data_IF_677983558420
#
_entry.id   IF_677983558420
#
_cell.length_a   1.000
_cell.length_b   1.000
_cell.length_c   1.000
_cell.angle_alpha   90.00
_cell.angle_beta   90.00
_cell.angle_gamma   90.00
#
_symmetry.space_group_name_H-M   'P 1'
#
loop_
_entity.id
_entity.type
_entity.pdbx_description
1 polymer ?
#
# COMPACT_ATOMS: atom_id res chain seq x y z
N UNK A 1 4.09 21.07 30.23
CA UNK A 1 5.70 20.98 30.11
C UNK A 1 5.72 20.72 28.40
N UNK A 2 6.96 20.18 28.51
CA UNK A 2 7.16 19.45 26.59
C UNK A 2 6.62 18.43 26.67
N UNK A 3 6.06 17.97 25.90
CA UNK A 3 5.86 16.32 25.69
C UNK A 3 7.50 15.80 25.35
N UNK A 4 7.52 14.64 26.31
CA UNK A 4 8.94 13.58 25.54
C UNK A 4 9.01 12.94 25.28
N UNK A 5 7.62 12.56 24.17
CA UNK A 5 7.39 11.28 23.44
C UNK A 5 8.42 11.28 22.66
N UNK A 6 8.01 12.26 21.90
CA UNK A 6 8.72 12.62 20.59
C UNK A 6 10.21 12.65 20.34
N UNK A 7 10.88 12.86 21.83
CA UNK A 7 12.38 12.41 21.99
C UNK A 7 13.06 11.45 22.00
N UNK A 8 12.18 10.19 22.02
CA UNK A 8 12.27 9.11 22.13
C UNK A 8 12.27 8.41 20.51
N UNK A 9 11.50 8.98 20.15
CA UNK A 9 11.04 8.50 18.23
C UNK A 9 12.35 8.66 17.48
N UNK A 10 13.21 8.06 17.17
CA UNK A 10 13.97 7.73 16.08
C UNK A 10 15.55 8.73 16.74
N UNK A 11 15.41 8.71 18.16
CA UNK A 11 16.75 9.07 18.70
C UNK A 11 17.99 8.70 19.63
N UNK A 12 18.85 8.85 19.81
CA UNK A 12 20.07 8.28 20.64
C UNK A 12 20.02 8.74 22.09
N UNK A 13 19.12 9.67 22.35
CA UNK A 13 18.49 9.61 23.83
C UNK A 13 18.71 8.72 24.61
N UNK A 14 18.59 7.85 24.16
CA UNK A 14 18.27 6.49 25.06
C UNK A 14 17.30 5.32 24.68
N UNK A 15 17.20 4.01 25.32
CA UNK A 15 16.53 3.30 25.04
C UNK A 15 15.38 2.66 25.47
N UNK A 16 14.25 2.86 24.76
CA UNK A 16 12.92 2.66 25.49
C UNK A 16 12.61 0.85 26.29
N UNK A 17 12.94 1.00 27.49
CA UNK A 17 12.22 -0.29 28.14
C UNK A 17 10.93 -0.60 27.75
N UNK A 18 10.20 -0.09 28.32
CA UNK A 18 8.36 -0.14 28.49
C UNK A 18 7.71 1.17 27.94
N UNK A 19 6.76 0.41 27.06
CA UNK A 19 5.98 1.21 26.35
C UNK A 19 4.56 1.05 26.73
N UNK A 20 3.60 1.98 26.87
CA UNK A 20 2.28 1.82 26.51
C UNK A 20 1.69 2.62 25.27
N UNK A 21 0.86 1.35 24.71
CA UNK A 21 0.32 2.28 23.48
C UNK A 21 -1.06 1.95 23.48
N UNK A 22 -2.05 3.09 22.81
CA UNK A 22 -3.48 2.91 22.60
C UNK A 22 -3.79 2.43 21.10
N UNK A 23 -4.32 0.91 20.83
CA UNK A 23 -4.56 0.31 20.12
C UNK A 23 -5.94 0.42 19.78
N UNK A 24 -6.65 0.66 18.36
CA UNK A 24 -7.90 0.66 17.88
C UNK A 24 -8.38 -0.08 18.35
N UNK A 25 -10.02 -0.49 18.48
CA UNK A 25 -10.45 -1.98 18.92
C UNK A 25 -10.46 -2.68 17.26
N UNK A 26 -10.44 -3.71 16.95
CA UNK A 26 -10.94 -4.08 16.36
C UNK A 26 -12.17 -3.57 15.61
N UNK A 27 -12.73 -3.19 13.81
CA UNK A 27 -13.67 -2.97 13.68
C UNK A 27 -14.58 -4.23 13.23
N UNK A 28 -16.13 -3.73 13.61
CA UNK A 28 -16.73 -5.32 12.97
C UNK A 28 -16.52 -5.79 11.39
N UNK A 29 -16.58 -4.84 11.04
CA UNK A 29 -16.53 -4.31 9.33
C UNK A 29 -15.35 -3.20 8.94
N UNK A 30 -14.37 -4.03 7.95
CA UNK A 30 -12.99 -3.45 7.47
C UNK A 30 -13.31 -3.98 5.75
N UNK A 31 -12.99 -3.06 4.52
CA UNK A 31 -13.30 -3.25 3.29
C UNK A 31 -11.93 -2.48 3.02
N UNK A 32 -11.03 -2.84 2.04
CA UNK A 32 -10.22 -2.03 1.65
C UNK A 32 -10.85 -2.03 0.06
N UNK A 33 -10.14 -1.07 -0.66
CA UNK A 33 -9.89 -0.39 -1.92
C UNK A 33 -8.84 -0.46 -2.61
N UNK A 34 -8.44 -0.68 -3.48
CA UNK A 34 -7.09 -0.82 -4.06
C UNK A 34 -7.80 -0.01 -5.89
N UNK A 35 -6.49 0.72 -5.96
CA UNK A 35 -7.30 1.28 -7.87
C UNK A 35 -5.33 1.21 -8.38
N UNK A 36 -5.44 0.73 -9.42
CA UNK A 36 -4.14 0.80 -10.17
C UNK A 36 -4.16 1.86 -11.49
N UNK A 37 -3.01 1.89 -11.79
CA UNK A 37 -3.05 3.18 -13.12
C UNK A 37 -1.94 2.39 -14.08
N UNK A 38 -1.93 2.64 -15.56
CA UNK A 38 -1.11 1.69 -16.53
C UNK A 38 0.21 2.22 -16.09
N UNK A 39 0.48 4.08 -16.15
CA UNK A 39 1.64 4.82 -16.75
C UNK A 39 2.40 4.92 -15.32
N UNK A 40 3.71 5.15 -16.09
CA UNK A 40 4.66 6.07 -14.61
C UNK A 40 4.12 7.58 -14.32
N UNK A 41 3.81 8.08 -15.62
CA UNK A 41 3.34 9.48 -15.25
C UNK A 41 2.18 10.13 -15.12
N UNK A 42 1.21 8.55 -14.80
CA UNK A 42 -0.16 9.13 -13.65
C UNK A 42 0.26 9.40 -12.26
N UNK A 43 1.58 9.71 -11.32
CA UNK A 43 1.71 10.08 -10.66
C UNK A 43 1.03 10.91 -10.03
N UNK A 44 1.39 12.21 -10.64
CA UNK A 44 1.09 13.27 -10.58
C UNK A 44 -0.18 13.46 -10.66
N UNK A 45 -1.54 13.08 -11.42
CA UNK A 45 -2.92 12.70 -10.90
C UNK A 45 -3.29 12.38 -10.03
N UNK A 46 -2.40 10.85 -9.55
CA UNK A 46 -2.87 10.38 -8.16
C UNK A 46 -2.66 10.96 -7.18
N UNK A 47 -1.65 11.98 -6.91
CA UNK A 47 -1.69 12.66 -5.99
C UNK A 47 -2.74 13.65 -6.05
N UNK A 48 -3.05 14.68 -6.95
CA UNK A 48 -4.29 15.17 -7.03
C UNK A 48 -5.57 14.83 -6.78
N UNK A 49 -5.83 13.74 -7.11
CA UNK A 49 -7.10 12.66 -6.84
C UNK A 49 -6.71 12.12 -5.22
N UNK A 50 -5.92 11.85 -4.40
CA UNK A 50 -5.75 11.28 -3.36
C UNK A 50 -6.09 12.48 -1.91
N UNK A 51 -5.15 13.95 -3.12
CA UNK A 51 -5.26 15.10 -1.70
C UNK A 51 -6.37 15.69 -1.10
N UNK A 52 -7.57 15.37 -1.48
CA UNK A 52 -8.90 16.06 -1.65
C UNK A 52 -9.24 15.32 -0.31
N UNK A 53 -9.26 13.71 -0.50
CA UNK A 53 -9.97 12.59 0.11
C UNK A 53 -9.18 12.24 1.87
N UNK A 54 -7.73 12.96 1.36
CA UNK A 54 -6.88 12.69 2.38
C UNK A 54 -6.89 13.66 3.57
N UNK A 55 -7.03 14.96 3.11
CA UNK A 55 -7.04 16.53 3.90
C UNK A 55 -8.87 16.70 4.41
N UNK A 56 -9.48 16.05 3.62
CA UNK A 56 -10.85 16.09 4.72
C UNK A 56 -10.70 14.84 5.65
N UNK A 57 -10.11 14.05 5.71
CA UNK A 57 -9.85 13.39 6.51
C UNK A 57 -11.13 12.33 6.29
N UNK A 58 -11.99 11.76 4.50
CA UNK A 58 -12.56 11.02 4.12
C UNK A 58 -12.04 9.68 4.18
N UNK A 59 -11.03 9.09 3.49
CA UNK A 59 -10.01 8.37 3.77
C UNK A 59 -9.46 8.37 5.25
N UNK A 60 -10.33 7.40 6.52
CA UNK A 60 -9.53 7.10 7.73
C UNK A 60 -8.08 6.54 7.87
N UNK A 61 -8.04 5.98 6.41
CA UNK A 61 -6.57 5.56 6.74
C UNK A 61 -5.74 6.08 6.67
N UNK A 62 -4.70 5.42 6.05
CA UNK A 62 -3.08 5.26 5.30
C UNK A 62 -3.76 5.17 3.91
N UNK A 63 -2.75 5.92 3.19
CA UNK A 63 -2.82 6.05 1.50
C UNK A 63 -2.02 5.24 1.21
N UNK A 64 -1.90 4.17 1.08
CA UNK A 64 -0.91 3.53 0.40
C UNK A 64 -0.36 3.68 -1.05
N UNK A 65 0.61 4.41 -1.86
CA UNK A 65 0.98 4.76 -2.83
C UNK A 65 2.09 3.83 -3.42
N UNK A 66 2.05 2.64 -3.90
CA UNK A 66 2.98 1.67 -4.41
C UNK A 66 3.05 1.65 -5.94
N UNK A 67 4.60 1.71 -6.46
CA UNK A 67 4.64 1.15 -8.09
C UNK A 67 4.78 -0.53 -7.66
N UNK A 68 4.56 -0.62 -9.16
CA UNK A 68 4.46 -2.49 -9.40
C UNK A 68 5.74 -2.82 -8.50
N UNK A 69 6.62 -2.31 -8.79
CA UNK A 69 8.02 -3.04 -8.61
C UNK A 69 8.29 -3.08 -7.28
N UNK A 70 7.96 -2.30 -6.36
CA UNK A 70 8.01 -2.44 -4.80
C UNK A 70 6.81 -3.62 -4.55
N UNK A 71 5.66 -3.48 -5.28
CA UNK A 71 4.49 -4.68 -5.13
C UNK A 71 4.91 -6.14 -5.59
N UNK A 72 5.23 -6.36 -6.76
CA UNK A 72 6.19 -7.35 -7.21
C UNK A 72 7.44 -8.25 -6.33
N UNK A 73 8.12 -7.03 -6.22
CA UNK A 73 9.17 -7.21 -5.07
C UNK A 73 8.80 -8.21 -4.06
N UNK A 74 7.99 -7.70 -3.19
CA UNK A 74 7.65 -8.25 -1.96
C UNK A 74 7.11 -10.10 -2.60
N UNK A 75 7.13 -10.10 -3.53
CA UNK A 75 6.46 -11.52 -3.67
C UNK A 75 7.68 -12.67 -4.77
N UNK A 76 8.19 -12.26 -5.62
CA UNK A 76 9.50 -12.74 -6.34
C UNK A 76 10.00 -11.68 -6.97
N UNK A 77 11.60 -12.76 -6.90
CA UNK A 77 12.78 -12.30 -7.51
C UNK A 77 12.22 -11.61 -8.99
N UNK A 78 12.96 -10.38 -9.06
CA UNK A 78 13.06 -9.95 -10.86
C UNK A 78 13.87 -10.88 -11.96
N UNK A 79 12.95 -10.95 -12.32
CA UNK A 79 13.67 -12.09 -13.66
C UNK A 79 15.02 -11.22 -14.37
N UNK A 80 15.39 -12.38 -14.46
CA UNK A 80 16.89 -12.12 -15.59
C UNK A 80 17.37 -10.60 -14.92
N UNK A 81 17.26 -10.24 -14.22
CA UNK A 81 18.11 -8.47 -13.51
C UNK A 81 19.60 -8.20 -14.15
N UNK A 82 19.99 -9.78 -14.06
CA UNK A 82 21.60 -9.23 -14.57
C UNK A 82 21.90 -9.59 -15.95
N UNK A 83 21.56 -9.97 -16.16
CA UNK A 83 21.28 -9.99 -17.87
C UNK A 83 20.88 -9.13 -18.77
N UNK A 84 19.03 -8.70 -18.73
CA UNK A 84 18.19 -7.87 -19.28
C UNK A 84 18.31 -6.51 -18.49
N UNK A 85 19.07 -6.12 -17.60
CA UNK A 85 19.01 -4.89 -16.62
C UNK A 85 18.20 -4.38 -16.67
N UNK A 86 16.69 -5.13 -16.49
CA UNK A 86 15.67 -4.71 -15.87
C UNK A 86 14.84 -3.56 -17.32
N UNK A 87 14.72 -4.61 -18.04
CA UNK A 87 13.56 -3.76 -19.29
C UNK A 87 12.19 -3.53 -19.30
N UNK A 88 11.91 -2.25 -19.95
CA UNK A 88 10.58 -2.53 -19.77
C UNK A 88 9.61 -3.41 -20.52
N UNK A 89 10.19 -4.21 -20.98
CA UNK A 89 9.38 -5.54 -21.69
C UNK A 89 9.30 -6.47 -20.46
N UNK A 90 10.06 -7.10 -19.96
CA UNK A 90 9.65 -7.68 -18.23
C UNK A 90 9.08 -6.67 -17.13
N UNK A 91 8.77 -5.79 -16.94
CA UNK A 91 8.49 -4.66 -16.45
C UNK A 91 6.97 -5.00 -16.54
N UNK A 92 6.28 -4.88 -17.74
CA UNK A 92 5.48 -5.40 -18.36
C UNK A 92 4.72 -6.49 -18.29
N UNK A 93 5.74 -7.78 -18.43
CA UNK A 93 5.28 -9.31 -18.04
C UNK A 93 4.55 -9.19 -16.71
N UNK A 94 5.52 -8.86 -15.30
CA UNK A 94 5.28 -8.96 -14.59
C UNK A 94 3.96 -8.10 -13.93
N UNK A 95 4.11 -6.67 -14.80
CA UNK A 95 2.42 -5.97 -14.99
C UNK A 95 1.36 -6.99 -15.40
N UNK A 96 1.27 -7.92 -16.53
CA UNK A 96 0.25 -8.69 -16.75
C UNK A 96 0.23 -9.43 -15.75
N UNK A 97 1.23 -9.95 -16.08
CA UNK A 97 1.10 -11.42 -14.67
C UNK A 97 0.41 -11.30 -13.27
N UNK A 98 0.83 -10.14 -12.69
CA UNK A 98 0.28 -9.98 -11.40
C UNK A 98 -1.29 -8.75 -11.40
N UNK A 99 -1.27 -8.68 -12.51
CA UNK A 99 -2.94 -7.77 -12.57
C UNK A 99 -2.70 -6.28 -11.96
N UNK A 100 -1.39 -5.67 -12.51
CA UNK A 100 -1.23 -4.82 -11.90
C UNK A 100 -0.88 -3.85 -12.70
N UNK A 101 -1.09 -2.34 -12.68
CA UNK A 101 -0.36 -1.27 -13.95
C UNK A 101 1.11 -0.63 -12.71
N UNK A 102 1.67 0.58 -13.61
CA UNK A 102 2.62 1.29 -13.01
C UNK A 102 2.59 2.05 -11.35
N UNK A 103 1.28 2.28 -11.12
CA UNK A 103 1.23 2.59 -10.09
C UNK A 103 -0.40 1.77 -9.49
N UNK A 104 -0.48 1.74 -7.90
CA UNK A 104 -1.50 1.12 -7.31
C UNK A 104 -1.47 1.99 -6.13
N UNK A 105 -2.96 2.37 -5.60
CA UNK A 105 -2.78 3.01 -4.42
C UNK A 105 -3.93 2.07 -3.71
N UNK A 106 -3.63 2.20 -2.61
CA UNK A 106 -4.43 1.24 -1.35
C UNK A 106 -5.09 1.62 -0.29
N UNK A 107 -6.32 2.07 0.31
CA UNK A 107 -6.82 2.31 1.50
C UNK A 107 -7.40 1.53 1.93
N UNK A 108 -8.76 1.77 3.13
CA UNK A 108 -9.78 1.02 3.62
C UNK A 108 -10.60 2.20 4.36
N UNK A 109 -12.37 1.54 4.44
CA UNK A 109 -12.71 1.77 5.31
C UNK A 109 -13.16 0.87 6.26
N UNK A 110 -13.62 1.85 7.95
CA UNK A 110 -14.06 0.87 9.06
C UNK A 110 -15.08 1.00 9.24
N UNK A 111 -15.97 0.13 9.70
CA UNK A 111 -17.37 1.02 10.48
C UNK A 111 -18.20 -0.63 11.09
N UNK A 112 -19.13 -0.28 11.78
CA UNK A 112 -20.00 -1.22 12.50
C UNK A 112 -20.89 -2.46 11.66
N UNK A 113 -20.56 -1.95 10.49
CA UNK A 113 -20.97 -3.16 9.25
C UNK A 113 -21.08 -2.66 7.83
N UNK A 114 -20.94 -4.11 6.86
CA UNK A 114 -20.42 -3.49 5.91
C UNK A 114 -21.71 -2.38 5.16
N UNK A 115 -23.14 -2.53 5.45
CA UNK A 115 -24.03 -1.33 4.75
C UNK A 115 -23.22 -0.24 5.20
N UNK A 116 -22.82 -0.17 6.40
CA UNK A 116 -22.56 1.85 6.85
C UNK A 116 -21.39 1.74 5.83
N UNK A 117 -20.40 1.40 5.63
CA UNK A 117 -19.35 1.26 4.79
C UNK A 117 -19.36 1.43 3.44
N UNK A 118 -20.41 0.53 2.63
CA UNK A 118 -20.49 0.48 1.22
C UNK A 118 -20.61 2.09 0.81
N UNK A 119 -21.25 2.91 0.93
CA UNK A 119 -21.48 4.56 0.66
C UNK A 119 -19.96 4.96 0.29
N UNK A 120 -18.97 4.64 1.52
CA UNK A 120 -17.78 4.92 1.44
C UNK A 120 -16.98 4.80 0.24
N UNK A 121 -17.15 3.35 0.06
CA UNK A 121 -16.60 2.57 -0.98
C UNK A 121 -17.33 3.07 -2.27
N UNK A 122 -18.16 3.20 -2.57
CA UNK A 122 -19.21 3.99 -3.78
C UNK A 122 -18.48 5.37 -4.31
N UNK A 123 -18.47 5.95 -3.02
CA UNK A 123 -18.08 7.47 -3.55
C UNK A 123 -16.56 7.38 -3.86
N UNK A 124 -15.55 7.13 -2.94
CA UNK A 124 -14.36 6.40 -3.51
C UNK A 124 -14.03 5.85 -4.72
N UNK A 125 -14.60 4.74 -5.32
CA UNK A 125 -14.64 4.32 -6.53
C UNK A 125 -15.09 5.32 -7.61
N UNK A 126 -16.24 6.21 -7.43
CA UNK A 126 -16.57 7.03 -8.08
C UNK A 126 -16.22 8.35 -8.70
N UNK A 127 -15.01 8.79 -7.43
CA UNK A 127 -14.28 9.91 -7.19
C UNK A 127 -12.88 9.56 -8.48
N UNK A 128 -12.01 8.05 -7.70
CA UNK A 128 -11.10 7.85 -8.80
C UNK A 128 -11.61 7.56 -10.27
N UNK A 129 -12.91 6.54 -10.34
CA UNK A 129 -13.22 6.38 -11.58
C UNK A 129 -13.48 7.90 -12.75
N UNK A 130 -13.55 9.26 -11.97
CA UNK A 130 -13.65 9.99 -12.63
C UNK A 130 -11.87 10.38 -13.34
N UNK A 131 -11.10 9.99 -13.01
CA UNK A 131 -9.96 9.89 -13.77
C UNK A 131 -10.17 9.29 -15.48
N UNK A 132 -10.84 7.93 -15.77
CA UNK A 132 -11.07 7.31 -16.69
C UNK A 132 -9.70 6.36 -16.98
N UNK A 133 -8.40 6.34 -16.11
CA UNK A 133 -7.53 5.55 -16.61
C UNK A 133 -7.27 4.17 -15.07
N UNK A 134 -8.11 5.14 -13.70
CA UNK A 134 -7.70 4.31 -12.86
C UNK A 134 -8.90 3.08 -12.85
N UNK A 135 -8.12 1.63 -12.51
CA UNK A 135 -8.78 0.53 -12.77
C UNK A 135 -9.41 0.53 -11.18
N UNK A 136 -10.16 -0.15 -10.66
CA UNK A 136 -10.42 -0.41 -9.90
C UNK A 136 -10.29 -2.08 -9.37
N UNK A 137 -9.52 -2.40 -8.32
CA UNK A 137 -9.35 -3.47 -7.55
C UNK A 137 -10.68 -3.36 -6.29
N UNK A 138 -11.64 -4.66 -6.22
CA UNK A 138 -12.56 -4.94 -4.98
C UNK A 138 -11.51 -5.32 -3.46
N UNK A 139 -11.96 -5.43 -2.67
CA UNK A 139 -11.39 -5.83 -1.41
C UNK A 139 -11.19 -7.24 -2.14
N UNK A 140 -12.47 -8.30 -2.31
CA UNK A 140 -12.45 -9.57 -2.86
C UNK A 140 -11.35 -10.39 -3.84
N UNK A 141 -11.35 -9.50 -4.98
CA UNK A 141 -10.72 -9.40 -5.95
C UNK A 141 -8.96 -9.56 -5.44
N UNK A 142 -8.71 -8.09 -4.67
CA UNK A 142 -7.44 -8.25 -4.11
C UNK A 142 -7.40 -9.11 -3.12
N UNK A 143 -7.68 -9.56 -2.43
CA UNK A 143 -7.41 -10.82 -1.35
C UNK A 143 -6.98 -12.19 -1.92
N UNK A 144 -7.48 -12.37 -3.47
CA UNK A 144 -6.43 -13.26 -4.36
C UNK A 144 -5.55 -12.96 -4.96
N UNK A 145 -4.98 -11.64 -4.53
CA UNK A 145 -3.85 -11.35 -5.57
C UNK A 145 -2.72 -10.60 -4.38
N UNK A 146 -1.58 -11.81 -4.34
CA UNK A 146 -0.19 -11.82 -3.36
C UNK A 146 0.35 -10.23 -3.14
N UNK A 147 0.24 -9.82 -4.52
CA UNK A 147 0.81 -8.10 -3.93
C UNK A 147 -0.03 -7.49 -3.11
N UNK A 148 -1.01 -7.62 -3.27
CA UNK A 148 -1.91 -6.50 -2.21
C UNK A 148 -2.13 -7.05 -1.03
N UNK A 149 -2.42 -8.09 -0.94
CA UNK A 149 -2.15 -9.28 0.16
C UNK A 149 -1.64 -7.89 1.53
N UNK A 150 -0.62 -7.95 2.07
CA UNK A 150 -0.18 -7.15 2.61
C UNK A 150 -0.73 -6.05 3.18
N UNK A 151 -0.81 -4.98 2.22
CA UNK A 151 -2.08 -3.95 2.39
C UNK A 151 -3.34 -4.24 3.17
N UNK A 152 -3.96 -5.70 2.70
CA UNK A 152 -5.35 -5.93 3.28
C UNK A 152 -4.56 -6.59 4.86
N UNK A 153 -3.84 -7.40 4.98
CA UNK A 153 -3.37 -7.69 6.45
C UNK A 153 -3.29 -6.19 7.20
N UNK A 154 -2.35 -5.20 6.69
CA UNK A 154 -2.28 -4.21 7.73
C UNK A 154 -3.18 -3.16 7.48
N UNK A 155 -4.42 -3.06 7.41
CA UNK A 155 -5.37 -2.45 7.16
C UNK A 155 -6.21 -3.39 7.79
N UNK A 156 -6.05 -4.59 8.31
CA UNK A 156 -7.12 -5.91 9.25
C UNK A 156 -5.95 -5.75 10.67
N UNK A 157 -5.05 -5.08 10.59
CA UNK A 157 -4.03 -5.06 11.92
C UNK A 157 -3.32 -7.06 11.86
N UNK A 158 -3.34 -7.59 10.83
CA UNK A 158 -2.47 -8.57 10.46
C UNK A 158 -0.83 -8.58 10.63
N UNK A 159 -0.27 -8.51 11.41
CA UNK A 159 1.17 -8.67 11.09
C UNK A 159 2.03 -9.35 9.99
N UNK A 160 2.14 -9.32 9.23
CA UNK A 160 3.42 -10.11 8.58
C UNK A 160 4.91 -9.41 8.08
N UNK A 161 5.47 -10.20 7.18
CA UNK A 161 6.93 -10.17 7.04
C UNK A 161 6.77 -9.85 5.69
N UNK A 162 5.83 -9.96 4.70
CA UNK A 162 6.38 -10.26 3.28
C UNK A 162 6.73 -9.43 2.57
N UNK A 163 7.05 -8.07 3.50
CA UNK A 163 7.58 -6.43 2.72
C UNK A 163 9.55 -7.14 2.66
N UNK A 164 9.47 -7.97 3.75
CA UNK A 164 11.19 -8.50 3.57
C UNK A 164 11.38 -9.23 2.41
N UNK A 165 10.48 -9.44 1.61
CA UNK A 165 10.73 -10.30 0.15
C UNK A 165 11.27 -9.16 -0.48
N UNK A 166 11.37 -7.88 -0.32
CA UNK A 166 12.14 -7.03 -0.73
C UNK A 166 14.00 -6.99 -1.22
N UNK A 167 14.41 -7.98 0.44
CA UNK A 167 15.85 -8.20 0.55
C UNK A 167 15.94 -8.97 -0.44
N UNK A 168 15.55 -9.65 -1.36
CA UNK A 168 15.30 -10.91 -2.36
C UNK A 168 15.21 -10.70 -3.70
N UNK A 169 14.42 -9.52 -3.58
CA UNK A 169 13.98 -9.32 -5.61
C UNK A 169 15.23 -9.08 -6.18
N UNK A 170 16.34 -8.71 -5.79
CA UNK A 170 17.74 -8.72 -6.83
C UNK A 170 18.12 -10.00 -6.44
N UNK A 171 18.87 -10.58 -7.92
CA UNK A 171 19.93 -11.96 -7.66
C UNK A 171 21.42 -11.27 -6.96
N UNK A 172 21.88 -11.83 -5.92
CA UNK A 172 23.06 -11.28 -5.36
C UNK A 172 22.21 -10.46 -4.37
N UNK A 173 21.35 -10.31 -4.14
CA UNK A 173 21.08 -9.53 -2.27
C UNK A 173 21.61 -8.36 -2.33
N UNK A 174 20.62 -7.00 -2.21
CA UNK A 174 20.96 -5.63 -2.18
C UNK A 174 20.54 -5.66 -0.51
N UNK A 175 21.47 -5.89 0.86
CA UNK A 175 20.86 -5.50 2.04
C UNK A 175 19.84 -4.02 2.31
N UNK A 176 19.90 -3.46 1.17
CA UNK A 176 19.44 -2.06 2.12
C UNK A 176 17.85 -2.06 2.20
N UNK A 177 17.65 -2.28 3.00
CA UNK A 177 16.22 -2.03 3.57
C UNK A 177 16.15 -0.49 4.48
N UNK A 178 15.85 0.13 3.55
CA UNK A 178 14.66 1.40 4.02
C UNK A 178 13.56 1.20 5.03
N UNK A 179 13.74 1.24 6.38
CA UNK A 179 12.28 1.35 6.72
C UNK A 179 11.48 3.12 6.56
N UNK A 180 10.55 2.53 6.13
CA UNK A 180 9.64 3.86 5.79
C UNK A 180 9.71 4.52 7.26
N UNK A 181 9.64 5.82 7.87
CA UNK A 181 9.72 6.39 9.04
C UNK A 181 8.00 6.95 9.25
#
# INVERSE_FOLDING_TARGET
GPILDGLFAQSNYGIVTRLGIWLLPRPPAIRSFHFTWPDDDDLEEIVELCRPLKMSNFVPTLFRCANDLYLVGTEETYPDYETNGGTDEVRRDLQAKHGLGAWTISGAFFGPSMEAIQPQIDRVVAHFGASGKARYIDHDTAAGMPPLKTAIDSFSGVPTQQELGLLKWRPGGGNAWCVPG
#
